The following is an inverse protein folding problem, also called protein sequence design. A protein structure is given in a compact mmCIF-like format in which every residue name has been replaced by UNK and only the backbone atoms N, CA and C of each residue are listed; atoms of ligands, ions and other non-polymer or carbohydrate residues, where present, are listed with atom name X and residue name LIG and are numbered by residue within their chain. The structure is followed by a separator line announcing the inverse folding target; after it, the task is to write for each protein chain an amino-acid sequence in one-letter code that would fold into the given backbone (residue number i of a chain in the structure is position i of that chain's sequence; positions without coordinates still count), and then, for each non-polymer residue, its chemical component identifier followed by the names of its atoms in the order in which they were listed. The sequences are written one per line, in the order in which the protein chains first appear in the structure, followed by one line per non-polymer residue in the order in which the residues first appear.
data_IF_421370281691
#
_entry.id   IF_421370281691
#
_cell.length_a   1.000
_cell.length_b   1.000
_cell.length_c   1.000
_cell.angle_alpha   90.00
_cell.angle_beta   90.00
_cell.angle_gamma   90.00
#
_symmetry.space_group_name_H-M   'P 1'
#
loop_
_entity.id
_entity.type
_entity.pdbx_description
1 polymer ?
#
# COMPACT_ATOMS: atom_id res chain seq x y z
N UNK A 1 -18.44 20.13 28.81
CA UNK A 1 -18.15 19.74 27.45
C UNK A 1 -17.13 20.64 27.20
N UNK A 2 -15.79 19.78 26.67
CA UNK A 2 -15.07 20.66 25.96
C UNK A 2 -15.33 21.13 24.59
N UNK A 3 -15.08 22.50 24.36
CA UNK A 3 -15.69 22.95 23.23
C UNK A 3 -14.74 22.57 22.06
N UNK A 4 -15.17 21.96 21.04
CA UNK A 4 -14.55 20.98 20.04
C UNK A 4 -13.81 22.40 19.19
N UNK A 5 -12.63 21.92 19.29
CA UNK A 5 -11.62 23.01 18.68
C UNK A 5 -11.60 22.71 16.79
N UNK A 6 -12.25 23.68 16.43
CA UNK A 6 -11.89 23.28 14.65
C UNK A 6 -10.70 23.01 13.90
N UNK A 7 -9.42 23.07 14.77
CA UNK A 7 -8.32 23.04 14.42
C UNK A 7 -7.60 21.84 15.05
N UNK A 8 -6.89 20.97 13.88
CA UNK A 8 -6.62 19.91 14.01
C UNK A 8 -4.85 20.00 13.99
N UNK A 9 -4.31 21.11 13.78
CA UNK A 9 -3.12 21.29 13.52
C UNK A 9 -2.22 21.10 14.87
N UNK A 10 -1.49 20.43 15.40
CA UNK A 10 -0.80 20.06 16.77
C UNK A 10 0.14 21.12 16.98
N UNK A 11 0.73 21.85 16.03
CA UNK A 11 1.78 23.41 16.45
C UNK A 11 3.11 22.57 16.62
N UNK A 12 4.25 23.74 15.98
CA UNK A 12 5.28 23.16 16.12
C UNK A 12 5.87 22.46 16.87
N UNK A 13 5.33 23.01 18.07
CA UNK A 13 6.37 22.39 19.74
C UNK A 13 5.77 21.22 19.93
N UNK A 14 4.56 20.56 19.07
CA UNK A 14 3.95 19.43 20.01
C UNK A 14 4.42 18.24 18.94
N UNK A 15 4.73 18.86 17.41
CA UNK A 15 5.63 17.78 16.60
C UNK A 15 5.96 17.60 16.63
N UNK A 16 7.36 18.64 16.98
CA UNK A 16 8.83 18.59 17.49
C UNK A 16 9.15 17.28 18.47
N UNK A 17 8.23 17.28 19.18
CA UNK A 17 8.49 17.02 20.31
C UNK A 17 7.75 15.19 19.62
N UNK A 18 7.19 15.01 18.76
CA UNK A 18 6.61 13.69 18.34
C UNK A 18 7.99 13.23 17.32
N UNK A 19 8.20 14.09 16.72
CA UNK A 19 9.78 13.90 15.55
C UNK A 19 10.74 13.04 17.18
N UNK A 20 10.93 13.92 18.23
CA UNK A 20 12.08 13.02 18.93
C UNK A 20 11.50 11.85 19.91
N UNK A 21 10.38 12.34 20.68
CA UNK A 21 10.40 11.07 21.74
C UNK A 21 9.50 9.80 21.07
N UNK A 22 8.64 10.42 19.83
CA UNK A 22 7.73 8.91 19.75
C UNK A 22 8.68 8.29 18.20
N UNK A 23 9.42 8.93 17.58
CA UNK A 23 10.52 8.43 16.09
C UNK A 23 11.55 8.41 16.61
N UNK A 24 11.72 8.53 17.61
CA UNK A 24 14.01 8.59 18.31
C UNK A 24 14.59 9.68 17.25
N UNK A 25 13.95 10.64 16.63
CA UNK A 25 15.14 11.35 15.72
C UNK A 25 15.70 12.54 15.99
N UNK A 26 16.58 12.66 16.27
CA UNK A 26 17.39 14.09 16.41
C UNK A 26 17.45 15.29 15.35
N UNK A 27 16.26 15.46 14.75
CA UNK A 27 16.09 16.54 13.95
C UNK A 27 15.34 17.88 14.06
N UNK A 28 15.43 18.56 13.86
CA UNK A 28 14.87 19.83 14.20
C UNK A 28 13.60 19.70 12.76
N UNK A 29 12.22 20.34 13.22
CA UNK A 29 10.95 20.39 12.02
C UNK A 29 11.65 20.92 10.59
N UNK A 30 12.61 21.75 10.59
CA UNK A 30 13.10 22.30 9.24
C UNK A 30 14.01 21.40 8.93
N UNK A 31 14.80 20.77 9.35
CA UNK A 31 15.69 19.77 9.09
C UNK A 31 14.61 18.38 8.53
N UNK A 32 13.45 17.55 8.74
CA UNK A 32 12.82 16.98 8.53
C UNK A 32 12.03 17.67 6.85
N UNK A 33 12.01 18.89 6.91
CA UNK A 33 11.39 19.49 5.90
C UNK A 33 12.18 19.08 4.96
N UNK A 34 13.33 19.83 4.97
CA UNK A 34 14.73 19.69 4.49
C UNK A 34 14.90 18.51 3.69
N UNK A 35 14.81 17.27 4.21
CA UNK A 35 15.01 15.86 4.07
C UNK A 35 13.80 15.51 2.99
N UNK A 36 12.87 15.95 3.31
CA UNK A 36 11.31 15.51 2.89
C UNK A 36 11.41 15.82 1.55
N UNK A 37 11.74 17.41 1.34
CA UNK A 37 11.98 17.68 -0.08
C UNK A 37 13.10 17.21 -0.94
N UNK A 38 13.75 17.08 -0.71
CA UNK A 38 15.02 16.59 -1.16
C UNK A 38 14.90 15.33 -1.88
N UNK A 39 14.41 14.27 -0.88
CA UNK A 39 13.66 13.24 -1.03
C UNK A 39 12.74 12.94 -2.20
N UNK A 40 11.54 13.82 -2.11
CA UNK A 40 10.30 13.96 -2.98
C UNK A 40 11.43 14.11 -4.29
N UNK A 41 12.07 15.14 -4.41
CA UNK A 41 13.39 15.19 -5.90
C UNK A 41 13.62 14.40 -6.54
N UNK A 42 14.68 13.80 -5.46
CA UNK A 42 15.48 12.63 -5.63
C UNK A 42 14.04 11.57 -6.41
N UNK A 43 13.18 10.97 -6.06
CA UNK A 43 12.45 9.78 -6.03
C UNK A 43 11.93 10.80 -7.65
N UNK A 44 10.70 11.62 -7.46
CA UNK A 44 10.34 12.12 -8.75
C UNK A 44 11.38 12.09 -9.96
N UNK A 45 12.81 12.46 -9.98
CA UNK A 45 13.79 12.50 -10.94
C UNK A 45 14.43 10.62 -11.30
N UNK A 46 14.14 9.57 -10.24
CA UNK A 46 14.04 8.55 -10.66
C UNK A 46 12.83 7.79 -11.39
N UNK A 47 11.49 8.46 -10.81
CA UNK A 47 10.21 8.24 -11.87
C UNK A 47 10.48 8.48 -12.90
N UNK A 48 10.78 10.29 -13.45
CA UNK A 48 10.72 10.42 -14.58
C UNK A 48 11.41 9.31 -15.58
N UNK A 49 13.00 8.93 -14.96
CA UNK A 49 13.70 8.61 -15.68
C UNK A 49 13.26 6.90 -15.95
N UNK A 50 12.54 6.35 -15.06
CA UNK A 50 11.95 5.11 -15.27
C UNK A 50 10.88 5.61 -16.15
N UNK A 51 9.87 6.09 -16.44
CA UNK A 51 9.30 6.80 -17.54
C UNK A 51 9.68 6.89 -18.65
N UNK A 52 10.68 7.26 -18.65
CA UNK A 52 11.00 7.29 -20.23
C UNK A 52 11.49 6.32 -20.91
N UNK A 53 11.74 5.33 -20.49
CA UNK A 53 12.02 3.92 -21.47
C UNK A 53 10.59 3.76 -22.01
N UNK A 54 9.28 4.01 -21.64
CA UNK A 54 7.90 4.02 -22.09
C UNK A 54 7.78 4.99 -23.09
N UNK A 55 8.23 5.97 -22.64
CA UNK A 55 7.40 7.04 -23.83
C UNK A 55 8.31 8.68 -23.98
N UNK A 56 9.12 8.69 -24.55
CA UNK A 56 10.03 10.23 -24.81
C UNK A 56 9.64 11.30 -24.88
N UNK A 57 9.46 12.14 -24.12
CA UNK A 57 9.15 13.19 -24.00
C UNK A 57 7.71 13.62 -23.22
N UNK A 58 7.01 12.56 -22.82
CA UNK A 58 6.05 12.35 -22.18
C UNK A 58 6.04 12.56 -20.89
N UNK A 59 5.02 12.91 -19.59
CA UNK A 59 4.83 13.25 -18.27
C UNK A 59 4.90 12.06 -17.73
N UNK A 60 6.07 11.41 -16.58
CA UNK A 60 5.84 10.43 -16.09
C UNK A 60 4.03 10.17 -16.04
N UNK A 61 2.91 10.97 -15.38
CA UNK A 61 1.76 11.01 -15.15
C UNK A 61 1.05 10.46 -16.01
N UNK A 62 1.47 11.07 -17.72
CA UNK A 62 0.61 10.30 -18.83
C UNK A 62 0.94 9.16 -19.11
N UNK A 63 2.31 8.88 -18.81
CA UNK A 63 2.57 7.12 -19.06
C UNK A 63 1.77 6.28 -18.31
N UNK A 64 2.08 6.53 -16.44
CA UNK A 64 1.04 5.96 -15.69
C UNK A 64 -0.07 5.87 -15.38
N UNK A 65 -1.04 6.74 -16.45
CA UNK A 65 -1.92 7.39 -16.34
C UNK A 65 -2.43 6.46 -17.74
N UNK A 66 -2.00 6.26 -19.08
CA UNK A 66 -1.92 5.39 -19.97
C UNK A 66 -1.98 3.54 -19.56
N UNK A 67 -0.83 3.75 -19.09
CA UNK A 67 -0.44 2.37 -18.74
C UNK A 67 -1.57 1.65 -17.70
N UNK A 68 -2.26 2.66 -16.72
CA UNK A 68 -3.87 2.13 -15.83
C UNK A 68 -4.49 2.06 -16.42
N UNK A 69 -4.94 2.91 -17.43
CA UNK A 69 -6.01 2.73 -18.40
C UNK A 69 -6.12 1.37 -19.25
N UNK A 70 -5.02 0.74 -19.99
CA UNK A 70 -4.48 0.21 -20.74
C UNK A 70 -4.74 -1.51 -19.46
N UNK A 71 -4.92 -1.35 -18.37
CA UNK A 71 -4.57 -2.77 -17.63
C UNK A 71 -5.51 -3.37 -17.32
N UNK A 72 -5.84 -4.49 -17.26
CA UNK A 72 -7.12 -5.02 -17.24
C UNK A 72 -6.53 -6.96 -16.58
N UNK A 73 -6.85 -7.26 -15.64
CA UNK A 73 -6.26 -8.49 -14.71
C UNK A 73 -6.89 -9.62 -16.17
N UNK A 74 -5.88 -10.72 -15.61
CA UNK A 74 -5.94 -11.79 -15.85
C UNK A 74 -6.80 -12.76 -15.20
N UNK A 75 -8.11 -12.62 -15.13
CA UNK A 75 -9.47 -13.17 -14.77
C UNK A 75 -9.93 -12.44 -13.57
N UNK A 76 -10.68 -13.43 -12.44
CA UNK A 76 -11.25 -12.88 -11.11
C UNK A 76 -10.41 -12.02 -10.47
N UNK A 77 -10.74 -10.85 -9.64
CA UNK A 77 -9.38 -9.89 -9.28
C UNK A 77 -8.97 -10.74 -8.13
N UNK A 78 -9.87 -11.35 -7.37
CA UNK A 78 -9.47 -11.98 -5.73
C UNK A 78 -7.94 -13.00 -6.29
N UNK A 79 -8.40 -14.14 -7.17
CA UNK A 79 -7.43 -14.98 -7.81
C UNK A 79 -5.89 -14.15 -8.26
N UNK A 80 -6.26 -13.18 -8.84
CA UNK A 80 -4.91 -12.05 -9.30
C UNK A 80 -4.20 -11.94 -8.11
N UNK A 81 -5.26 -11.28 -6.65
CA UNK A 81 -4.41 -10.83 -5.78
C UNK A 81 -3.72 -12.44 -5.16
N UNK A 82 -4.38 -13.56 -4.84
CA UNK A 82 -3.37 -15.07 -4.61
C UNK A 82 -2.39 -14.96 -5.27
N UNK A 83 -1.90 -15.18 -6.39
CA UNK A 83 -1.47 -15.27 -7.42
C UNK A 83 -0.33 -14.42 -6.69
N UNK A 84 -0.28 -13.33 -7.36
CA UNK A 84 0.40 -12.35 -6.84
C UNK A 84 1.46 -12.37 -5.82
N UNK A 85 0.63 -12.44 -4.52
CA UNK A 85 0.49 -12.41 -3.21
C UNK A 85 1.85 -13.93 -2.78
N UNK A 86 1.57 -15.08 -3.76
CA UNK A 86 2.26 -16.09 -3.17
C UNK A 86 3.48 -15.90 -4.61
N UNK A 87 3.32 -15.23 -5.68
CA UNK A 87 5.02 -14.89 -6.54
C UNK A 87 5.76 -13.84 -5.63
N UNK A 88 5.76 -12.74 -5.36
CA UNK A 88 6.40 -11.98 -4.20
C UNK A 88 6.87 -12.68 -3.31
N UNK A 89 5.79 -13.39 -2.36
CA UNK A 89 6.53 -14.03 -1.41
C UNK A 89 7.94 -15.16 -1.58
N UNK A 90 7.49 -15.73 -2.54
CA UNK A 90 8.50 -16.69 -3.74
C UNK A 90 9.53 -16.43 -3.74
N UNK A 91 9.39 -14.77 -4.23
CA UNK A 91 10.81 -13.92 -4.69
C UNK A 91 11.57 -13.67 -3.81
N UNK A 92 10.64 -13.07 -2.91
CA UNK A 92 11.82 -12.75 -1.46
C UNK A 92 11.97 -14.00 -0.59
N UNK A 93 11.65 -15.24 -0.57
CA UNK A 93 11.97 -16.26 -0.11
C UNK A 93 13.15 -16.70 -1.10
N UNK A 94 13.29 -16.94 -2.42
CA UNK A 94 14.44 -17.24 -3.00
C UNK A 94 15.19 -16.48 -3.09
N UNK A 95 15.61 -14.94 -2.88
CA UNK A 95 16.43 -14.07 -2.67
C UNK A 95 16.91 -14.24 -1.12
N UNK A 96 16.71 -15.00 -0.62
CA UNK A 96 16.70 -14.80 1.30
C UNK A 96 17.08 -13.65 1.88
N UNK A 97 16.06 -12.46 1.06
CA UNK A 97 15.94 -11.07 1.23
C UNK A 97 15.69 -10.81 2.77
N UNK A 98 14.60 -11.58 3.27
CA UNK A 98 13.87 -11.49 4.53
C UNK A 98 14.04 -13.06 4.99
N UNK A 99 13.46 -13.10 6.07
CA UNK A 99 13.25 -14.14 6.82
C UNK A 99 11.77 -14.80 6.99
N UNK A 100 11.03 -15.65 7.27
CA UNK A 100 9.90 -16.08 7.33
C UNK A 100 9.69 -16.98 8.84
N UNK A 101 8.99 -16.41 9.36
CA UNK A 101 8.78 -17.21 10.96
C UNK A 101 8.06 -18.38 10.47
N UNK A 102 8.13 -19.25 11.54
CA UNK A 102 7.54 -20.94 11.02
C UNK A 102 5.85 -20.69 11.40
N UNK A 103 5.07 -21.19 10.71
CA UNK A 103 3.54 -21.10 10.88
C UNK A 103 3.08 -20.24 10.91
N UNK A 104 3.61 -18.92 10.36
CA UNK A 104 2.78 -17.50 9.94
C UNK A 104 1.39 -18.49 8.39
N UNK A 105 0.58 -17.49 8.91
CA UNK A 105 -0.79 -17.91 7.86
C UNK A 105 -1.58 -16.37 7.25
N UNK A 106 -1.18 -16.28 5.82
CA UNK A 106 -1.66 -15.43 5.16
C UNK A 106 -3.00 -15.67 4.90
N UNK A 107 -4.37 -15.21 4.52
CA UNK A 107 -5.67 -15.24 3.97
C UNK A 107 -5.85 -14.04 3.32
N UNK A 108 -5.80 -14.42 1.92
CA UNK A 108 -6.16 -13.06 1.15
C UNK A 108 -7.64 -13.53 0.75
N UNK A 109 -8.57 -12.16 0.86
CA UNK A 109 -9.81 -12.13 0.93
C UNK A 109 -10.81 -10.99 0.61
N UNK A 110 -11.81 -11.18 0.04
CA UNK A 110 -12.98 -9.86 -0.31
C UNK A 110 -13.08 -8.99 0.86
N UNK A 111 -13.31 -7.57 0.63
CA UNK A 111 -13.47 -7.02 1.78
C UNK A 111 -15.16 -7.32 2.12
N UNK A 112 -15.90 -7.52 3.47
CA UNK A 112 -17.52 -7.93 3.54
C UNK A 112 -17.99 -6.20 2.73
N UNK A 113 -18.73 -7.14 2.66
CA UNK A 113 -20.13 -5.51 1.57
C UNK A 113 -20.46 -4.24 2.78
N UNK A 114 -20.36 -4.27 3.87
CA UNK A 114 -20.86 -3.73 4.62
C UNK A 114 -19.17 -2.57 5.15
N UNK A 115 -17.95 -3.17 4.89
CA UNK A 115 -17.06 -2.80 5.08
C UNK A 115 -16.08 -2.00 3.84
N UNK A 116 -16.63 -2.19 2.34
CA UNK A 116 -16.03 -1.34 1.44
C UNK A 116 -15.63 -0.30 1.23
N UNK A 117 -16.89 0.67 2.25
CA UNK A 117 -16.54 1.95 2.34
C UNK A 117 -15.51 2.85 2.90
N UNK A 118 -14.76 1.50 3.19
CA UNK A 118 -13.28 2.10 4.99
C UNK A 118 -12.13 1.74 3.98
N UNK A 119 -11.94 0.40 2.99
CA UNK A 119 -10.68 0.94 2.47
C UNK A 119 -10.69 1.77 0.71
N UNK A 120 -9.95 1.79 0.39
CA UNK A 120 -9.97 2.05 -1.16
C UNK A 120 -9.87 1.07 -2.12
N UNK A 121 -8.75 -0.03 -2.10
CA UNK A 121 -8.35 -1.17 -2.70
C UNK A 121 -8.12 -2.27 -2.07
N UNK A 122 -7.28 -1.75 -1.20
CA UNK A 122 -6.82 -3.16 -0.04
C UNK A 122 -6.44 -2.87 1.53
N UNK A 123 -6.24 -3.94 2.09
CA UNK A 123 -5.66 -3.46 3.42
C UNK A 123 -5.13 -4.77 4.02
N UNK A 124 -4.74 -4.57 5.38
CA UNK A 124 -4.19 -5.68 6.07
C UNK A 124 -4.35 -5.55 7.48
N UNK A 125 -5.02 -6.71 8.19
CA UNK A 125 -5.60 -7.51 9.49
C UNK A 125 -5.04 -8.04 10.21
N UNK A 126 -4.15 -7.55 11.37
CA UNK A 126 -3.04 -7.61 11.72
C UNK A 126 -3.93 -9.37 12.85
N UNK A 127 -2.97 -10.28 13.11
CA UNK A 127 -3.46 -11.50 14.49
C UNK A 127 -3.57 -10.76 15.70
N UNK A 128 -4.02 -11.01 16.55
CA UNK A 128 -3.47 -10.35 17.82
C UNK A 128 -2.76 -11.07 19.02
N UNK A 129 -1.78 -10.42 18.98
CA UNK A 129 -0.47 -10.27 19.41
C UNK A 129 -0.20 -11.74 20.47
N UNK A 130 -1.43 -12.47 21.06
CA UNK A 130 -1.12 -12.95 21.83
C UNK A 130 -2.12 -14.82 21.55
N UNK A 131 -2.48 -14.49 20.31
CA UNK A 131 -3.28 -15.59 19.05
C UNK A 131 -1.72 -16.70 18.99
N UNK A 132 -2.19 -17.91 19.29
CA UNK A 132 -1.78 -19.05 19.09
C UNK A 132 -1.26 -19.22 17.88
N UNK A 133 -2.28 -18.69 16.58
CA UNK A 133 -2.40 -19.15 15.42
C UNK A 133 -1.81 -17.31 15.21
N UNK A 134 -0.65 -17.41 14.16
CA UNK A 134 -0.09 -15.86 13.62
C UNK A 134 -0.71 -15.83 12.16
N UNK A 135 -2.30 -16.00 12.06
CA UNK A 135 -2.86 -15.17 10.64
C UNK A 135 -3.62 -14.04 10.52
N UNK A 136 -2.92 -13.36 9.90
CA UNK A 136 -3.31 -12.12 8.91
C UNK A 136 -4.25 -12.47 7.69
N UNK A 137 -4.97 -11.41 7.52
CA UNK A 137 -5.95 -11.13 6.25
C UNK A 137 -5.32 -9.72 6.02
N UNK A 138 -5.08 -10.52 4.24
CA UNK A 138 -5.05 -9.55 3.17
C UNK A 138 -6.38 -9.28 2.47
N UNK A 139 -7.11 -8.23 3.11
CA UNK A 139 -7.97 -7.75 1.91
C UNK A 139 -8.42 -7.12 0.87
N UNK A 140 -8.80 -7.83 0.08
CA UNK A 140 -9.26 -6.77 -1.46
C UNK A 140 -10.64 -5.95 -1.20
N UNK A 141 -10.74 -5.09 -1.93
CA UNK A 141 -12.08 -4.58 -2.34
C UNK A 141 -12.31 -4.16 -3.49
N UNK A 142 -12.57 -5.15 -3.85
CA UNK A 142 -13.24 -5.06 -5.35
C UNK A 142 -14.76 -4.64 -5.59
N UNK A 143 -14.76 -3.28 -5.86
CA UNK A 143 -15.69 -1.92 -5.56
C UNK A 143 -16.48 -2.29 -6.96
N UNK A 144 -15.82 -3.16 -8.31
CA UNK A 144 -16.66 -3.36 -9.39
C UNK A 144 -17.93 -4.26 -9.20
N UNK A 145 -17.75 -5.04 -8.11
CA UNK A 145 -19.01 -5.90 -7.65
C UNK A 145 -20.13 -4.34 -7.48
N UNK A 146 -19.76 -3.56 -7.32
CA UNK A 146 -21.18 -2.39 -6.23
C UNK A 146 -21.53 -1.95 -7.96
N UNK A 147 -21.32 -1.82 -9.22
CA UNK A 147 -20.89 -1.33 -10.44
C UNK A 147 -22.15 -2.10 -11.49
N UNK A 148 -22.96 -1.50 -12.28
CA UNK A 148 -23.85 -2.18 -12.71
C UNK A 148 -23.01 -1.93 -14.53
N UNK A 149 -22.45 -1.05 -14.78
CA UNK A 149 -22.18 -0.94 -16.22
C UNK A 149 -20.58 -1.48 -16.58
N UNK A 150 -20.35 -2.09 -17.62
CA UNK A 150 -19.14 -2.98 -17.93
C UNK A 150 -18.25 -1.69 -17.64
N UNK A 151 -18.29 -0.22 -18.35
CA UNK A 151 -17.44 0.99 -17.85
C UNK A 151 -17.24 1.15 -16.79
N UNK A 152 -17.97 0.96 -15.79
CA UNK A 152 -18.20 1.41 -14.12
C UNK A 152 -17.22 0.44 -13.57
N UNK A 153 -17.16 -0.86 -13.95
CA UNK A 153 -16.58 -1.85 -13.62
C UNK A 153 -15.06 -2.06 -13.96
N UNK A 154 -14.76 -1.65 -15.19
CA UNK A 154 -13.56 -1.79 -15.41
C UNK A 154 -12.65 -0.40 -14.82
N UNK A 155 -13.46 0.72 -14.61
CA UNK A 155 -12.58 1.80 -13.75
C UNK A 155 -12.49 1.66 -12.71
N UNK A 156 -13.05 1.01 -11.38
CA UNK A 156 -12.96 0.59 -10.40
C UNK A 156 -11.72 -0.75 -10.75
N UNK A 157 -11.72 -1.53 -11.33
CA UNK A 157 -10.73 -2.92 -11.83
C UNK A 157 -9.48 -1.94 -11.62
N UNK A 158 -9.35 -0.91 -12.58
CA UNK A 158 -8.07 -0.19 -13.25
C UNK A 158 -7.44 0.64 -11.69
N UNK A 159 -8.12 0.56 -10.75
CA UNK A 159 -7.80 1.11 -9.27
C UNK A 159 -6.55 0.10 -8.85
N UNK A 160 -6.57 -0.99 -9.27
CA UNK A 160 -5.71 -1.77 -9.09
C UNK A 160 -4.77 -2.17 -9.38
N UNK A 161 -4.40 -1.09 -10.83
CA UNK A 161 -3.31 -1.21 -11.38
C UNK A 161 -1.88 -1.29 -10.35
N UNK A 162 -0.81 -1.50 -10.44
CA UNK A 162 0.19 -1.96 -9.61
C UNK A 162 0.35 -2.93 -8.45
N UNK A 163 -0.62 -3.92 -8.27
CA UNK A 163 -0.86 -5.16 -7.50
C UNK A 163 -0.02 -5.80 -7.01
N UNK A 164 1.39 -5.92 -7.66
CA UNK A 164 2.75 -6.07 -7.50
C UNK A 164 2.91 -5.49 -5.92
N UNK A 165 3.14 -3.90 -6.33
CA UNK A 165 3.50 -3.44 -5.00
C UNK A 165 2.45 -3.34 -4.20
N UNK A 166 1.24 -3.75 -4.02
CA UNK A 166 0.05 -3.70 -2.92
C UNK A 166 0.73 -4.74 -2.43
N UNK A 167 0.79 -5.97 -2.70
CA UNK A 167 1.16 -7.54 -2.80
C UNK A 167 2.48 -7.40 -1.48
N UNK A 168 3.44 -6.93 -1.80
CA UNK A 168 4.04 -6.74 -1.20
C UNK A 168 4.09 -5.70 0.05
N UNK A 169 3.44 -4.48 -0.19
CA UNK A 169 3.30 -4.07 0.93
C UNK A 169 2.29 -4.77 1.94
N UNK A 170 1.12 -4.97 1.51
CA UNK A 170 -0.03 -5.72 2.55
C UNK A 170 0.50 -7.25 3.06
N UNK A 171 1.29 -7.73 2.05
CA UNK A 171 1.79 -9.33 2.36
C UNK A 171 3.19 -9.43 2.88
N UNK A 172 4.35 -9.53 1.63
CA UNK A 172 5.75 -9.74 1.77
C UNK A 172 6.14 -9.15 1.37
N UNK A 173 7.15 -8.38 1.77
CA UNK A 173 7.99 -8.20 3.18
C UNK A 173 7.31 -7.32 4.07
N UNK A 174 5.96 -7.10 3.72
CA UNK A 174 5.05 -5.48 4.13
C UNK A 174 4.84 -6.40 5.87
N UNK A 175 3.35 -5.62 5.66
CA UNK A 175 2.43 -5.81 7.06
C UNK A 175 2.71 -7.29 7.35
N UNK A 176 2.10 -7.87 6.91
CA UNK A 176 1.76 -9.65 7.15
C UNK A 176 3.30 -9.71 7.84
N UNK A 177 4.25 -9.90 7.07
CA UNK A 177 5.69 -10.02 7.64
C UNK A 177 6.23 -9.39 8.90
N UNK A 178 5.72 -7.95 8.88
CA UNK A 178 6.02 -7.12 9.82
C UNK A 178 5.41 -7.95 11.59
N UNK A 179 3.65 -8.11 11.14
CA UNK A 179 3.37 -8.32 12.39
C UNK A 179 3.25 -9.73 13.00
N UNK A 180 3.56 -10.82 12.00
CA UNK A 180 3.48 -12.23 12.32
C UNK A 180 5.40 -12.37 13.04
N UNK A 181 6.54 -11.29 12.83
CA UNK A 181 7.50 -12.05 13.22
C UNK A 181 7.97 -11.31 14.53
#
# INVERSE_FOLDING_TARGET
PLAAKNSFALGANRLQRRVHDELGLDYTLGQVEALALSEADRIGGLLVKACAKYGQGQSAESIIGKARSEWVPEGDLLEVYRKETNRVASGFRKAKAVSFPKGDELQVRLVPEFMRHLYPTAAYSSPGPFEKRQRGIFWVNDLSLAKSSAAEKLSEVQQHFGISLTAAHEAYPGHHLQFVT
#
